data_IF_826944377840
#
_entry.id   IF_826944377840
#
_cell.length_a   1.000
_cell.length_b   1.000
_cell.length_c   1.000
_cell.angle_alpha   90.00
_cell.angle_beta   90.00
_cell.angle_gamma   90.00
#
_symmetry.space_group_name_H-M   'P 1'
#
loop_
_entity.id
_entity.type
_entity.pdbx_description
1 polymer ?
#
# COMPACT_ATOMS: atom_id res chain seq x y z
N UNK A 1 9.51 -16.15 -10.16
CA UNK A 1 9.45 -14.97 -11.01
C UNK A 1 7.96 -14.31 -11.49
N UNK A 2 8.36 -12.94 -10.75
CA UNK A 2 6.94 -12.32 -11.26
C UNK A 2 6.96 -11.63 -12.43
N UNK A 3 5.94 -11.91 -13.01
CA UNK A 3 5.87 -12.02 -14.78
C UNK A 3 5.44 -10.30 -14.43
N UNK A 4 5.66 -9.85 -15.12
CA UNK A 4 5.57 -8.07 -15.81
C UNK A 4 4.10 -8.06 -16.08
N UNK A 5 3.52 -6.52 -15.47
CA UNK A 5 2.43 -5.93 -15.35
C UNK A 5 2.24 -5.45 -16.68
N UNK A 6 0.90 -5.59 -17.87
CA UNK A 6 0.74 -4.48 -18.18
C UNK A 6 1.49 -3.22 -18.61
N UNK A 7 1.46 -2.89 -17.74
CA UNK A 7 2.00 -1.00 -17.08
C UNK A 7 3.59 -1.58 -17.60
N UNK A 8 3.93 -2.40 -16.90
CA UNK A 8 5.62 -2.99 -16.97
C UNK A 8 6.06 -3.10 -18.13
N UNK A 9 5.38 -3.48 -18.89
CA UNK A 9 5.60 -3.91 -20.36
C UNK A 9 5.68 -2.80 -21.23
N UNK A 10 4.67 -1.79 -21.16
CA UNK A 10 4.86 -0.84 -21.89
C UNK A 10 6.08 0.30 -21.41
N UNK A 11 6.40 0.21 -19.71
CA UNK A 11 7.78 0.89 -19.66
C UNK A 11 9.09 0.00 -20.10
N UNK A 12 9.16 -1.37 -20.26
CA UNK A 12 10.33 -1.67 -20.67
C UNK A 12 10.27 -1.83 -21.86
N UNK A 13 9.43 -1.58 -23.41
CA UNK A 13 9.20 -1.53 -24.34
C UNK A 13 8.94 0.50 -24.90
N UNK A 14 9.84 0.88 -23.60
CA UNK A 14 10.14 2.59 -23.96
C UNK A 14 9.82 3.58 -23.94
N UNK A 15 7.92 3.11 -22.89
CA UNK A 15 7.65 4.16 -22.38
C UNK A 15 7.89 5.04 -21.62
N UNK A 16 8.15 6.47 -21.35
CA UNK A 16 9.07 7.30 -20.05
C UNK A 16 7.42 7.57 -18.75
N UNK A 17 7.71 6.80 -18.06
CA UNK A 17 6.85 7.52 -16.61
C UNK A 17 5.59 6.70 -16.72
N UNK A 18 5.44 7.24 -15.90
CA UNK A 18 4.02 6.28 -15.40
C UNK A 18 2.70 6.88 -16.09
N UNK A 19 1.36 5.99 -16.51
CA UNK A 19 0.31 6.75 -17.12
C UNK A 19 -0.74 7.31 -15.71
N UNK A 20 -0.55 8.12 -15.92
CA UNK A 20 -1.49 9.14 -14.80
C UNK A 20 -2.79 8.98 -14.99
N UNK A 21 -3.72 8.49 -16.19
CA UNK A 21 -4.88 7.96 -16.10
C UNK A 21 -5.55 7.07 -15.56
N UNK A 22 -4.43 6.13 -15.41
CA UNK A 22 -4.21 4.28 -14.40
C UNK A 22 -4.90 5.03 -13.23
N UNK A 23 -4.27 5.94 -12.57
CA UNK A 23 -4.31 6.44 -11.15
C UNK A 23 -4.98 7.42 -10.44
N UNK A 24 -5.64 8.39 -11.26
CA UNK A 24 -6.31 9.47 -10.95
C UNK A 24 -7.13 9.98 -12.82
N UNK A 25 -8.22 10.71 -12.10
CA UNK A 25 -8.90 11.96 -13.07
C UNK A 25 -8.60 12.95 -12.89
N UNK A 26 -7.99 13.63 -11.57
CA UNK A 26 -7.30 15.10 -11.65
C UNK A 26 -5.83 15.25 -12.22
N UNK A 27 -5.85 16.18 -12.13
CA UNK A 27 -4.77 17.37 -12.17
C UNK A 27 -3.70 17.10 -11.65
N UNK A 28 -3.61 17.17 -10.08
CA UNK A 28 -2.74 16.55 -9.02
C UNK A 28 -2.92 14.89 -9.51
N UNK A 29 -1.88 14.98 -8.56
CA UNK A 29 -1.31 13.29 -8.98
C UNK A 29 -1.49 12.87 -7.24
N UNK A 30 -3.41 12.77 -7.18
CA UNK A 30 -3.86 12.15 -6.27
C UNK A 30 -4.50 10.44 -6.63
N UNK A 31 -3.62 9.53 -6.19
CA UNK A 31 -4.40 8.53 -6.17
C UNK A 31 -5.90 8.29 -6.04
N UNK A 32 -6.12 7.91 -6.91
CA UNK A 32 -7.77 7.39 -6.44
C UNK A 32 -8.30 5.92 -5.74
N UNK A 33 -9.05 5.81 -5.19
CA UNK A 33 -9.41 4.75 -4.79
C UNK A 33 -10.66 4.30 -5.75
N UNK A 34 -11.17 5.14 -6.38
CA UNK A 34 -12.06 4.70 -7.90
C UNK A 34 -11.55 3.63 -8.74
N UNK A 35 -10.14 4.08 -9.09
CA UNK A 35 -8.91 3.62 -10.17
C UNK A 35 -8.45 2.27 -9.40
N UNK A 36 -7.89 1.85 -8.63
CA UNK A 36 -7.46 1.44 -7.40
C UNK A 36 -8.46 0.22 -7.05
N UNK A 37 -9.71 0.27 -6.79
CA UNK A 37 -10.80 -0.70 -6.10
C UNK A 37 -12.46 -0.75 -7.34
N UNK A 38 -12.40 -2.15 -7.23
CA UNK A 38 -13.89 -2.59 -7.72
C UNK A 38 -14.59 -1.97 -6.76
N UNK A 39 -16.29 -1.24 -7.17
CA UNK A 39 -17.05 -0.83 -6.81
C UNK A 39 -17.73 -2.25 -5.26
N UNK A 40 -17.57 -1.30 -4.17
CA UNK A 40 -18.03 -2.25 -3.16
C UNK A 40 -16.75 -3.30 -2.32
N UNK A 41 -15.52 -2.81 -2.88
CA UNK A 41 -14.69 -3.22 -2.69
C UNK A 41 -13.77 -2.59 -1.13
N UNK A 42 -13.50 -3.23 -0.46
CA UNK A 42 -12.91 -2.50 0.89
C UNK A 42 -11.37 -2.18 0.92
N UNK A 43 -10.73 -3.67 -0.04
CA UNK A 43 -9.44 -4.04 0.19
C UNK A 43 -9.41 -4.57 -1.45
N UNK A 44 -7.75 -4.37 -1.79
CA UNK A 44 -7.31 -5.06 -2.76
C UNK A 44 -5.58 -4.86 -2.54
N UNK A 45 -5.35 -6.16 -3.09
CA UNK A 45 -3.93 -6.02 -3.21
C UNK A 45 -3.76 -6.17 -4.97
N UNK A 46 -2.41 -5.43 -5.23
CA UNK A 46 -1.81 -5.22 -6.51
C UNK A 46 -0.28 -5.22 -6.28
N UNK A 47 0.10 -5.82 -7.90
CA UNK A 47 2.00 -5.70 -7.40
C UNK A 47 2.34 -4.24 -7.45
N UNK A 48 3.68 -4.09 -6.28
CA UNK A 48 4.06 -2.66 -6.96
C UNK A 48 4.55 -3.11 -8.20
N UNK A 49 4.61 -1.53 -8.95
CA UNK A 49 5.01 -1.31 -10.00
C UNK A 49 6.82 -1.15 -10.40
N UNK A 50 7.36 -2.01 -11.62
CA UNK A 50 8.46 -1.66 -11.32
C UNK A 50 9.60 -0.93 -12.64
N UNK A 51 10.52 -0.52 -12.75
CA UNK A 51 11.25 -0.14 -13.63
C UNK A 51 10.78 1.09 -14.39
N UNK A 52 10.20 1.90 -13.32
CA UNK A 52 9.90 3.33 -13.47
C UNK A 52 9.67 4.35 -12.14
N UNK A 53 10.21 5.55 -12.37
CA UNK A 53 9.67 6.40 -11.00
C UNK A 53 8.76 6.85 -11.14
N UNK A 54 7.85 6.90 -9.42
CA UNK A 54 6.51 7.34 -8.84
C UNK A 54 7.21 8.66 -8.80
N UNK A 55 6.27 9.85 -8.97
CA UNK A 55 6.52 11.06 -8.77
C UNK A 55 5.58 11.33 -7.81
N UNK A 56 6.17 12.41 -6.57
CA UNK A 56 5.31 12.74 -5.52
C UNK A 56 3.92 12.66 -5.74
N UNK A 57 3.58 11.61 -5.15
CA UNK A 57 1.69 11.72 -5.34
C UNK A 57 1.25 11.96 -3.54
N UNK A 58 -0.63 11.44 -3.36
CA UNK A 58 -1.12 11.26 -2.31
C UNK A 58 -1.94 10.59 -2.84
N UNK A 59 -2.49 9.64 -1.64
CA UNK A 59 -3.59 8.41 -2.16
C UNK A 59 -4.97 9.11 -1.37
N UNK A 60 -5.88 8.70 -1.87
CA UNK A 60 -7.43 8.75 -1.17
C UNK A 60 -8.03 7.80 -0.27
N UNK A 61 -6.87 6.93 0.00
CA UNK A 61 -7.01 5.21 0.74
C UNK A 61 -5.86 5.34 1.92
N UNK A 62 -5.46 4.18 2.53
CA UNK A 62 -4.64 3.82 3.37
C UNK A 62 -3.91 2.83 2.40
N UNK A 63 -2.19 2.75 2.53
CA UNK A 63 -1.81 2.13 1.22
C UNK A 63 -0.60 1.02 2.86
N UNK A 64 -0.73 -0.05 2.25
CA UNK A 64 0.41 -0.55 3.00
C UNK A 64 1.17 -1.44 2.22
N UNK A 65 2.87 -1.30 2.07
CA UNK A 65 3.64 -1.71 1.70
C UNK A 65 4.18 -2.74 1.99
N UNK A 66 3.92 -4.48 1.68
CA UNK A 66 4.82 -5.97 2.38
C UNK A 66 6.01 -5.90 0.90
N UNK A 67 7.05 -5.80 1.25
CA UNK A 67 7.99 -6.23 0.72
C UNK A 67 8.29 -7.39 0.58
N UNK A 68 8.37 -8.06 -0.80
CA UNK A 68 8.62 -9.63 -0.11
C UNK A 68 9.99 -10.17 -0.87
N UNK A 69 10.74 -9.26 -1.68
CA UNK A 69 12.05 -9.41 -2.06
C UNK A 69 12.70 -8.75 -2.61
N UNK A 70 13.73 -8.33 -2.36
CA UNK A 70 14.49 -7.43 -2.86
C UNK A 70 14.57 -5.75 -1.99
N UNK A 71 14.39 -4.50 -2.33
CA UNK A 71 14.39 -3.67 -1.68
C UNK A 71 13.77 -2.25 -2.73
N UNK A 72 13.01 -1.53 -2.27
CA UNK A 72 12.43 -0.47 -2.75
C UNK A 72 12.58 0.93 -1.90
N UNK A 73 12.65 2.20 -2.47
CA UNK A 73 13.48 3.24 -2.30
C UNK A 73 12.45 4.36 -2.29
N UNK A 74 11.81 5.01 -1.09
CA UNK A 74 10.60 5.53 -0.76
C UNK A 74 11.00 6.76 -0.44
N UNK A 75 11.05 8.22 -0.87
CA UNK A 75 10.57 9.70 -0.26
C UNK A 75 9.24 10.10 0.02
N UNK A 76 9.15 10.07 1.57
CA UNK A 76 7.68 10.44 2.06
C UNK A 76 8.46 11.25 3.12
N UNK A 77 7.04 12.07 2.64
CA UNK A 77 7.37 14.13 3.71
C UNK A 77 9.06 14.51 3.66
N UNK A 78 9.71 14.27 2.67
CA UNK A 78 10.98 14.59 2.52
C UNK A 78 12.19 13.48 3.34
N UNK A 79 11.73 12.76 3.94
CA UNK A 79 12.54 11.46 4.25
C UNK A 79 12.40 10.47 3.55
N UNK A 80 13.58 9.93 3.07
CA UNK A 80 14.35 8.33 2.42
C UNK A 80 14.01 7.29 4.18
N UNK A 81 12.73 6.25 2.75
CA UNK A 81 12.45 4.96 3.57
C UNK A 81 13.20 3.71 2.63
N UNK A 82 13.64 2.76 3.02
CA UNK A 82 14.38 2.16 2.52
C UNK A 82 13.58 1.00 3.04
N UNK A 83 12.58 0.29 2.33
CA UNK A 83 11.62 -1.09 2.36
C UNK A 83 12.52 -2.56 2.17
N UNK A 84 12.99 -3.19 2.96
CA UNK A 84 13.57 -4.82 2.78
C UNK A 84 12.91 -5.29 3.02
N UNK A 85 13.32 -6.58 2.14
CA UNK A 85 12.58 -7.95 2.02
C UNK A 85 11.97 -8.04 3.67
N UNK A 86 10.71 -8.83 3.95
CA UNK A 86 9.91 -8.65 5.15
C UNK A 86 9.45 -7.79 6.01
N UNK A 87 9.86 -6.40 5.22
CA UNK A 87 9.45 -5.13 6.04
C UNK A 87 7.59 -4.85 5.59
N UNK A 88 7.39 -3.65 6.52
CA UNK A 88 6.34 -3.46 5.90
C UNK A 88 6.10 -2.02 5.72
N UNK A 89 5.34 -0.94 5.51
CA UNK A 89 5.60 0.69 5.18
C UNK A 89 3.62 0.71 5.36
N UNK A 90 3.50 1.60 6.03
CA UNK A 90 2.16 2.59 6.26
C UNK A 90 2.02 3.41 5.70
N UNK A 91 1.20 3.56 4.52
CA UNK A 91 0.96 5.00 4.58
C UNK A 91 -0.37 5.73 4.96
N UNK A 92 -1.16 6.81 5.43
CA UNK A 92 -2.04 7.10 5.74
C UNK A 92 -2.39 8.34 3.97
N UNK A 93 -3.23 8.97 3.95
CA UNK A 93 -4.06 9.69 2.65
C UNK A 93 -3.02 10.95 2.85
N UNK A 94 -2.02 11.69 3.84
CA UNK A 94 -1.75 12.64 3.78
C UNK A 94 -0.17 13.04 3.34
N UNK A 95 0.74 11.54 3.78
CA UNK A 95 1.57 11.17 3.36
C UNK A 95 2.22 11.28 1.45
N UNK A 96 2.48 12.68 1.26
CA UNK A 96 3.37 12.93 0.21
C UNK A 96 4.96 11.48 -0.60
N UNK A 97 4.65 11.29 -1.16
CA UNK A 97 5.24 10.27 -1.22
C UNK A 97 6.12 10.34 -2.70
N UNK A 98 7.16 10.00 -3.01
CA UNK A 98 7.99 9.83 -4.28
C UNK A 98 8.29 8.27 -4.23
N UNK A 99 8.58 7.43 -5.26
CA UNK A 99 9.37 6.39 -5.70
C UNK A 99 10.70 6.13 -6.38
N UNK A 100 11.88 5.89 -6.19
CA UNK A 100 12.38 5.52 -7.39
C UNK A 100 12.33 3.83 -7.90
N UNK A 101 12.66 3.86 -8.88
CA UNK A 101 12.29 2.72 -9.52
C UNK A 101 13.18 1.62 -9.06
N UNK A 102 12.40 0.63 -8.93
CA UNK A 102 12.81 -0.87 -8.73
C UNK A 102 13.09 -1.48 -9.72
N UNK A 103 13.65 -2.54 -9.35
CA UNK A 103 14.98 -3.95 -10.83
C UNK A 103 13.82 -4.96 -10.62
N UNK A 104 13.79 -5.51 -11.61
CA UNK A 104 13.06 -6.88 -11.97
C UNK A 104 12.72 -7.98 -10.27
N UNK A 105 13.97 -7.92 -9.36
CA UNK A 105 14.38 -8.57 -8.48
C UNK A 105 13.87 -7.90 -7.38
N UNK A 106 13.19 -6.36 -7.32
CA UNK A 106 12.57 -6.05 -6.27
C UNK A 106 10.96 -6.02 -6.32
N UNK A 107 10.35 -7.16 -5.31
CA UNK A 107 9.56 -7.57 -5.43
C UNK A 107 8.48 -7.18 -4.54
N UNK A 108 7.14 -6.18 -4.36
CA UNK A 108 6.49 -5.70 -3.23
C UNK A 108 5.01 -6.04 -3.96
N UNK A 109 4.13 -6.25 -2.87
CA UNK A 109 2.64 -6.43 -3.07
C UNK A 109 2.25 -4.60 -2.41
N UNK A 110 0.93 -4.62 -2.94
CA UNK A 110 0.47 -3.07 -2.48
C UNK A 110 -0.82 -3.48 -1.76
N UNK A 111 -0.94 -2.99 -0.59
CA UNK A 111 -2.43 -3.30 -0.38
C UNK A 111 -3.03 -1.69 -0.37
N UNK A 112 -4.15 -1.67 -1.31
CA UNK A 112 -5.36 -0.30 -0.92
C UNK A 112 -6.42 -0.71 -0.18
N UNK A 113 -6.84 0.02 1.00
CA UNK A 113 -7.58 -0.29 1.57
C UNK A 113 -8.33 1.45 1.97
N UNK A 114 -9.53 0.85 1.94
CA UNK A 114 -10.49 2.27 2.34
C UNK A 114 -10.71 2.49 4.08
N UNK A 115 -10.50 3.42 4.71
CA UNK A 115 -10.71 3.92 5.95
C UNK A 115 -11.47 2.41 7.01
N UNK A 116 -13.00 2.55 6.66
CA UNK A 116 -13.65 1.56 6.86
C UNK A 116 -13.30 -0.04 7.40
N UNK A 117 -12.46 -0.49 6.32
CA UNK A 117 -11.64 -1.71 6.30
C UNK A 117 -11.27 -1.92 8.12
N UNK A 118 -10.78 -1.08 8.76
CA UNK A 118 -10.05 -1.01 9.82
C UNK A 118 -11.79 -1.16 10.77
N UNK A 119 -12.40 -0.71 10.87
CA UNK A 119 -13.43 -0.88 11.93
C UNK A 119 -13.15 -3.08 12.33
N UNK A 120 -13.64 -3.61 11.40
CA UNK A 120 -13.00 -4.87 11.71
C UNK A 120 -11.51 -5.46 11.97
N UNK A 121 -10.52 -4.45 11.29
CA UNK A 121 -9.24 -4.87 12.31
C UNK A 121 -9.32 -4.15 13.67
N UNK A 122 -10.08 -3.62 13.75
CA UNK A 122 -9.54 -3.33 15.53
C UNK A 122 -10.67 -4.41 16.38
N UNK A 123 -11.45 -4.72 15.61
CA UNK A 123 -11.96 -6.05 16.51
C UNK A 123 -11.17 -7.05 17.11
N UNK A 124 -10.31 -7.39 15.75
CA UNK A 124 -9.35 -8.35 15.77
C UNK A 124 -7.79 -7.93 16.83
N UNK A 125 -7.74 -6.95 16.23
CA UNK A 125 -6.67 -6.48 17.36
C UNK A 125 -6.59 -6.36 18.89
N UNK A 126 -7.77 -6.76 19.73
CA UNK A 126 -8.04 -6.54 21.32
C UNK A 126 -7.68 -5.16 21.22
N UNK A 127 -7.93 -4.61 22.67
CA UNK A 127 -7.80 -3.06 23.06
C UNK A 127 -6.31 -3.15 23.52
N UNK A 128 -5.31 -3.68 23.38
CA UNK A 128 -3.85 -2.89 23.00
C UNK A 128 -3.35 -2.06 22.61
N UNK A 129 -3.43 -1.21 23.50
CA UNK A 129 -2.38 0.13 23.01
C UNK A 129 -1.07 -0.62 22.48
N UNK A 130 -0.88 0.28 20.97
CA UNK A 130 0.23 -0.03 20.25
C UNK A 130 0.45 1.36 18.89
N UNK A 131 1.61 1.42 18.10
CA UNK A 131 1.93 2.23 17.63
C UNK A 131 0.95 2.15 16.21
N UNK A 132 0.97 0.79 16.13
CA UNK A 132 -0.39 0.62 14.62
C UNK A 132 -1.43 0.73 14.69
N UNK A 133 -2.32 0.44 16.23
CA UNK A 133 -3.69 1.13 16.70
C UNK A 133 -3.71 2.12 16.55
N UNK A 134 -2.81 3.19 16.84
CA UNK A 134 -2.62 4.45 16.85
C UNK A 134 -2.78 4.86 15.48
N UNK A 135 -2.50 4.70 15.08
CA UNK A 135 -1.59 4.94 13.54
C UNK A 135 -3.10 4.68 12.90
N UNK A 136 -3.41 3.87 13.07
CA UNK A 136 -4.63 3.19 12.20
C UNK A 136 -6.14 4.24 12.77
N UNK A 137 -6.16 4.42 13.97
CA UNK A 137 -7.42 5.26 14.40
C UNK A 137 -7.08 6.67 13.91
N UNK A 138 -6.01 7.30 13.40
CA UNK A 138 -5.64 8.56 13.23
C UNK A 138 -6.04 8.60 11.99
N UNK A 139 -5.72 7.35 11.21
CA UNK A 139 -6.36 7.39 9.10
C UNK A 139 -7.83 7.73 9.42
N UNK A 140 -8.35 6.50 10.51
CA UNK A 140 -10.05 6.59 10.55
C UNK A 140 -10.26 8.42 10.64
N UNK A 141 -9.86 9.07 11.69
CA UNK A 141 -10.44 10.04 11.89
C UNK A 141 -9.69 11.53 11.38
N UNK A 142 -9.34 11.25 10.16
CA UNK A 142 -7.77 12.13 9.74
C UNK A 142 -7.19 12.91 10.29
N UNK A 143 -6.31 12.43 11.63
CA UNK A 143 -5.40 13.13 12.36
C UNK A 143 -4.30 13.10 12.15
N UNK A 144 -3.94 13.77 12.47
CA UNK A 144 -1.82 13.86 12.15
C UNK A 144 -0.96 13.64 12.98
N UNK A 145 -1.85 13.55 14.09
CA UNK A 145 -0.66 13.21 15.55
C UNK A 145 0.24 12.73 15.44
N UNK A 146 0.03 11.08 14.52
CA UNK A 146 0.75 9.92 14.66
C UNK A 146 1.80 9.94 13.35
N UNK A 147 2.02 11.05 13.19
CA UNK A 147 2.64 11.31 11.47
C UNK A 147 1.86 10.46 10.67
N UNK A 148 2.24 10.64 9.41
CA UNK A 148 1.86 9.94 8.18
C UNK A 148 1.98 8.48 7.53
N UNK A 149 3.47 7.66 7.93
CA UNK A 149 3.51 6.97 7.58
C UNK A 149 4.52 6.15 9.09
N UNK A 150 4.32 4.35 9.05
CA UNK A 150 4.78 3.74 10.06
C UNK A 150 5.76 2.89 8.59
N UNK A 151 7.52 2.70 9.55
CA UNK A 151 7.71 1.57 9.06
C UNK A 151 8.34 -0.03 9.72
N UNK A 152 7.74 -0.95 9.89
CA UNK A 152 7.58 -1.59 10.44
C UNK A 152 9.06 -2.44 10.10
N UNK A 153 10.27 -3.06 10.90
CA UNK A 153 11.09 -3.89 10.76
C UNK A 153 10.90 -5.25 10.78
N UNK A 154 11.66 -6.14 10.15
CA UNK A 154 11.28 -7.56 10.40
C UNK A 154 10.71 -7.77 12.01
N UNK A 155 11.54 -7.33 12.83
CA UNK A 155 11.73 -7.74 14.96
C UNK A 155 10.47 -6.86 14.90
N UNK A 156 9.66 -6.62 14.49
CA UNK A 156 8.65 -5.93 15.41
C UNK A 156 6.95 -6.73 15.23
N UNK A 157 7.30 -8.07 14.79
CA UNK A 157 6.04 -8.81 14.04
C UNK A 157 5.12 -9.17 13.78
N UNK A 158 4.90 -9.97 15.22
CA UNK A 158 3.80 -11.34 15.35
C UNK A 158 2.89 -10.30 15.13
N UNK A 159 1.82 -8.80 16.07
CA UNK A 159 1.10 -8.50 15.72
C UNK A 159 0.61 -8.42 14.24
N UNK A 160 1.33 -7.52 13.56
CA UNK A 160 1.64 -7.39 12.19
C UNK A 160 1.33 -8.52 10.98
N UNK A 161 2.52 -9.46 11.50
CA UNK A 161 2.13 -10.64 10.59
C UNK A 161 0.68 -10.85 10.53
N UNK A 162 0.14 -10.82 11.72
CA UNK A 162 -1.20 -11.32 12.02
C UNK A 162 -2.46 -10.81 11.12
N UNK A 163 -1.99 -9.09 11.29
CA UNK A 163 -3.09 -8.09 10.33
C UNK A 163 -2.54 -8.71 8.87
N UNK A 164 -1.76 -8.56 8.36
CA UNK A 164 -1.14 -9.12 7.00
C UNK A 164 -2.03 -9.93 6.75
N UNK A 165 -1.76 -11.15 7.41
CA UNK A 165 -2.38 -12.55 7.05
C UNK A 165 -4.52 -12.35 7.30
N UNK A 166 -4.66 -12.05 8.10
CA UNK A 166 -6.00 -11.32 8.00
C UNK A 166 -6.64 -10.98 6.79
N UNK A 167 -5.51 -9.75 6.79
CA UNK A 167 -5.99 -8.84 5.27
C UNK A 167 -6.12 -9.97 4.13
N UNK A 168 -5.07 -10.89 3.74
CA UNK A 168 -4.87 -12.22 2.51
C UNK A 168 -5.96 -12.67 2.98
N UNK A 169 -6.05 -13.04 4.42
CA UNK A 169 -7.34 -13.83 4.49
C UNK A 169 -8.73 -13.62 3.88
N UNK A 170 -9.28 -12.26 4.06
CA UNK A 170 -9.82 -11.60 3.75
C UNK A 170 -10.30 -11.56 2.60
N UNK A 171 -9.12 -10.91 1.73
CA UNK A 171 -8.95 -10.91 0.45
C UNK A 171 -10.24 -11.99 -0.48
N UNK A 172 -8.90 -13.17 0.20
CA UNK A 172 -9.02 -14.76 -0.27
C UNK A 172 -10.97 -15.22 -0.19
N UNK A 173 -11.44 -14.80 1.17
CA UNK A 173 -12.43 -15.34 1.23
C UNK A 173 -14.15 -14.01 0.46
N UNK A 174 -13.52 -13.33 0.22
CA UNK A 174 -14.11 -12.10 -0.01
C UNK A 174 -14.74 -12.35 -2.16
N UNK A 175 -13.81 -13.64 -2.49
CA UNK A 175 -13.92 -13.54 -3.78
C UNK A 175 -15.57 -13.97 -4.56
N UNK A 176 -16.17 -13.47 -5.50
CA UNK A 176 -17.19 -13.56 -5.56
C UNK A 176 -18.01 -14.59 -6.20
N UNK A 177 -16.89 -16.09 -6.17
CA UNK A 177 -17.18 -17.30 -6.82
C UNK A 177 -17.02 -17.94 -5.82
N UNK A 178 -17.10 -17.09 -3.81
CA UNK A 178 -16.97 -18.73 -3.03
C UNK A 178 -18.51 -18.22 -2.22
N UNK A 179 -19.34 -17.87 -3.07
CA UNK A 179 -20.39 -17.74 -2.33
C UNK A 179 -21.73 -19.23 -2.95
N UNK A 180 -20.92 -20.23 -2.54
CA UNK A 180 -22.27 -21.37 -2.87
C UNK A 180 -23.71 -20.71 -2.10
#
# INVERSE_FOLDING_TARGET
>A
ERLATPEEQEILSGRQGIDPTRYTEKKELVIDSGKMLEHGKLIRIRPHTRFVHFPKHRHNYVEVIYMCQGQTTHIIDGNQVVLQAGELLFLNQNAIQEIQPAGERDIAVNFIILPEFFDTAFRMMGEEENSLRDFLISCLRQEHQYGNYLHFQVSDILPIQNLVENMVWTLLNNQPNKRS
#
